data_IF_107428047851
#
_entry.id   IF_107428047851
#
_cell.length_a   1.000
_cell.length_b   1.000
_cell.length_c   1.000
_cell.angle_alpha   90.00
_cell.angle_beta   90.00
_cell.angle_gamma   90.00
#
_symmetry.space_group_name_H-M   'P 1'
#
loop_
_entity.id
_entity.type
_entity.pdbx_description
1 polymer ?
#
# COMPACT_ATOMS: atom_id res chain seq x y z
N UNK A 1 5.07 2.39 -9.93
CA UNK A 1 4.93 4.08 -9.95
C UNK A 1 5.55 3.96 -8.12
N UNK A 2 4.89 3.95 -7.40
CA UNK A 2 5.11 4.00 -5.88
C UNK A 2 6.38 2.72 -5.42
N UNK A 3 6.38 1.77 -5.80
CA UNK A 3 7.61 0.93 -5.69
C UNK A 3 8.92 1.47 -5.64
N UNK A 4 8.84 1.92 -7.18
CA UNK A 4 10.10 2.71 -7.60
C UNK A 4 10.58 3.87 -6.74
N UNK A 5 9.49 4.85 -6.67
CA UNK A 5 9.55 5.86 -6.24
C UNK A 5 10.18 5.66 -4.46
N UNK A 6 9.55 4.51 -3.69
CA UNK A 6 10.08 4.45 -2.30
C UNK A 6 11.42 4.24 -3.10
N UNK A 7 11.65 3.42 -3.49
CA UNK A 7 13.16 2.38 -3.80
C UNK A 7 14.13 3.69 -3.64
N UNK A 8 13.84 4.14 -4.50
CA UNK A 8 15.34 5.91 -4.49
C UNK A 8 14.84 6.70 -3.55
N UNK A 9 13.81 7.00 -2.87
CA UNK A 9 14.13 7.65 -1.42
C UNK A 9 14.38 7.08 -0.68
N UNK A 10 14.37 5.74 -0.47
CA UNK A 10 14.91 5.45 1.04
C UNK A 10 16.10 6.14 1.43
N UNK A 11 17.15 5.46 0.58
CA UNK A 11 18.01 5.68 1.02
C UNK A 11 18.61 7.14 1.75
N UNK A 12 18.00 8.05 0.47
CA UNK A 12 18.03 10.04 1.18
C UNK A 12 16.97 10.25 2.43
N UNK A 13 16.04 9.32 2.84
CA UNK A 13 15.22 8.95 3.97
C UNK A 13 16.06 8.48 5.16
N UNK A 14 16.55 7.79 5.04
CA UNK A 14 17.78 7.22 6.04
C UNK A 14 18.42 7.79 6.37
N UNK A 15 19.59 8.40 5.55
CA UNK A 15 20.68 9.23 5.67
C UNK A 15 20.20 10.56 6.62
N UNK A 16 19.24 11.69 5.95
CA UNK A 16 18.16 12.61 6.37
C UNK A 16 17.82 12.12 7.70
N UNK A 17 17.11 10.84 8.29
CA UNK A 17 17.00 10.82 9.62
C UNK A 17 18.12 10.06 10.36
N UNK A 18 19.00 9.87 9.70
CA UNK A 18 20.27 10.04 11.04
C UNK A 18 21.14 11.10 10.98
N UNK A 19 20.87 12.49 10.16
CA UNK A 19 21.63 13.09 10.27
C UNK A 19 20.61 14.23 11.63
N UNK A 20 19.42 14.08 10.87
CA UNK A 20 18.61 15.11 11.90
C UNK A 20 18.02 14.54 13.30
N UNK A 21 18.23 13.48 13.42
CA UNK A 21 17.69 12.66 14.78
C UNK A 21 15.83 12.49 14.08
N UNK A 22 15.23 13.37 13.59
CA UNK A 22 13.72 12.84 12.89
C UNK A 22 13.63 11.58 12.77
N UNK A 23 12.89 10.85 12.71
CA UNK A 23 12.08 9.99 12.22
C UNK A 23 11.12 10.27 11.09
N UNK A 24 11.71 9.20 10.05
CA UNK A 24 10.69 9.16 8.52
C UNK A 24 9.86 8.21 8.81
N UNK A 25 9.20 9.00 7.79
CA UNK A 25 7.28 8.10 7.69
C UNK A 25 7.25 7.80 6.51
N UNK A 26 6.96 6.96 6.09
CA UNK A 26 6.30 6.54 4.59
C UNK A 26 4.69 5.73 4.27
N UNK A 27 3.94 6.34 3.85
CA UNK A 27 2.44 5.78 4.03
C UNK A 27 2.14 5.82 3.13
N UNK A 28 1.54 3.96 2.93
CA UNK A 28 0.93 3.48 1.59
C UNK A 28 -0.49 3.50 1.71
N UNK A 29 -1.06 4.16 0.82
CA UNK A 29 -2.78 4.33 0.41
C UNK A 29 -3.40 3.09 -0.26
N UNK A 30 -3.45 2.11 0.53
CA UNK A 30 -4.57 1.30 0.11
C UNK A 30 -5.78 1.38 0.02
N UNK A 31 -6.79 0.45 -0.08
CA UNK A 31 -8.41 0.13 -0.20
C UNK A 31 -8.94 -0.80 0.17
N UNK A 32 -10.40 -0.86 0.77
CA UNK A 32 -10.83 -2.42 1.09
C UNK A 32 -11.04 -3.64 -0.04
N UNK A 33 -10.73 -3.52 -0.87
CA UNK A 33 -10.99 -4.04 -2.21
C UNK A 33 -9.76 -5.03 -2.42
N UNK A 34 -8.45 -4.63 -1.56
CA UNK A 34 -7.73 -5.80 -1.35
C UNK A 34 -8.30 -6.90 -0.58
N UNK A 35 -9.17 -6.72 0.23
CA UNK A 35 -9.55 -8.33 0.58
C UNK A 35 -10.69 -9.43 -0.47
N UNK A 36 -10.87 -8.57 -1.41
CA UNK A 36 -11.36 -9.70 -2.65
C UNK A 36 -10.62 -10.52 -3.09
N UNK A 37 -9.27 -9.98 -3.24
CA UNK A 37 -8.26 -10.98 -3.66
C UNK A 37 -7.81 -12.24 -2.53
N UNK A 38 -8.83 -13.55 -3.06
CA UNK A 38 -7.96 -14.65 -2.57
C UNK A 38 -6.49 -14.93 -2.40
N UNK A 39 -6.29 -15.46 -1.20
CA UNK A 39 -4.73 -15.96 -1.47
C UNK A 39 -4.10 -16.89 -2.39
N UNK A 40 -4.79 -17.55 -2.80
CA UNK A 40 -4.72 -18.55 -4.18
C UNK A 40 -4.83 -17.79 -5.19
N UNK A 41 -5.35 -16.57 -5.53
CA UNK A 41 -5.33 -15.81 -6.82
C UNK A 41 -4.83 -14.67 -6.57
N UNK A 42 -3.79 -14.67 -6.15
CA UNK A 42 -3.16 -13.29 -6.31
C UNK A 42 -1.48 -13.66 -7.38
N UNK A 43 -1.97 -13.50 -8.71
CA UNK A 43 -0.70 -13.90 -9.47
C UNK A 43 0.15 -12.52 -10.11
N UNK A 44 1.02 -12.04 -10.31
CA UNK A 44 1.87 -11.04 -10.36
C UNK A 44 1.68 -11.11 -12.21
N UNK A 45 2.07 -12.35 -12.70
CA UNK A 45 1.80 -11.91 -14.13
C UNK A 45 0.02 -11.72 -14.87
N UNK A 46 -0.76 -12.12 -14.20
CA UNK A 46 -1.98 -11.95 -14.76
C UNK A 46 -1.93 -10.72 -14.46
N UNK A 47 -1.62 -9.81 -13.74
CA UNK A 47 -1.21 -8.52 -13.73
C UNK A 47 -0.61 -7.76 -14.83
N UNK A 48 0.32 -8.27 -15.41
CA UNK A 48 0.78 -7.62 -16.16
C UNK A 48 0.34 -8.12 -17.69
N UNK A 49 -0.10 -9.17 -17.27
CA UNK A 49 -0.92 -9.88 -19.09
C UNK A 49 -2.44 -9.35 -19.48
N UNK A 50 -2.24 -8.61 -20.68
CA UNK A 50 -3.54 -7.96 -21.25
C UNK A 50 -4.41 -9.21 -21.35
N UNK A 51 -4.19 -10.36 -21.59
CA UNK A 51 -5.11 -11.21 -21.82
C UNK A 51 -6.12 -11.31 -20.74
N UNK A 52 -7.42 -11.44 -21.35
CA UNK A 52 -8.54 -11.20 -20.07
C UNK A 52 -8.20 -10.11 -19.08
N UNK A 53 -8.11 -8.86 -18.99
CA UNK A 53 -7.95 -7.71 -17.96
C UNK A 53 -9.19 -7.54 -17.50
N UNK A 54 -9.50 -7.53 -16.09
CA UNK A 54 -10.41 -7.74 -15.33
C UNK A 54 -9.87 -6.11 -14.23
N UNK A 55 -10.62 -5.00 -14.88
CA UNK A 55 -10.03 -3.81 -13.72
C UNK A 55 -10.10 -3.98 -12.30
N UNK A 56 -11.48 -4.41 -12.27
CA UNK A 56 -12.02 -4.60 -10.63
C UNK A 56 -10.47 -5.44 -9.78
N UNK A 57 -10.34 -6.55 -10.88
CA UNK A 57 -9.31 -7.86 -9.86
C UNK A 57 -7.90 -7.67 -10.16
N UNK A 58 -7.24 -6.23 -11.24
CA UNK A 58 -6.31 -6.18 -11.27
C UNK A 58 -6.14 -4.38 -9.81
N UNK A 59 -6.72 -4.31 -9.99
CA UNK A 59 -7.60 -3.11 -8.78
C UNK A 59 -7.13 -3.57 -7.59
N UNK A 60 -8.23 -4.87 -6.97
CA UNK A 60 -7.89 -5.37 -5.92
C UNK A 60 -6.63 -5.98 -5.95
N UNK A 61 -5.91 -6.61 -6.63
CA UNK A 61 -4.59 -7.20 -6.49
C UNK A 61 -3.29 -5.73 -6.26
N UNK A 62 -3.29 -4.85 -6.94
CA UNK A 62 -2.42 -3.50 -6.74
C UNK A 62 -2.91 -3.10 -5.57
N UNK A 63 -3.54 -3.15 -5.00
CA UNK A 63 -3.81 -2.13 -3.88
C UNK A 63 -3.47 -3.33 -2.60
N UNK A 64 -3.45 -4.86 -2.46
CA UNK A 64 -3.64 -5.83 -1.65
C UNK A 64 -1.74 -5.81 -2.28
N UNK A 65 -0.76 -5.51 -3.32
CA UNK A 65 0.49 -5.04 -3.39
C UNK A 65 0.72 -4.30 -2.63
N UNK A 66 0.41 -3.04 -2.12
CA UNK A 66 0.51 -1.81 -1.58
C UNK A 66 0.94 -2.49 0.01
N UNK A 67 -0.01 -3.04 0.24
CA UNK A 67 -0.05 -3.55 1.82
C UNK A 67 1.09 -4.90 1.75
N UNK A 68 1.18 -6.00 1.18
CA UNK A 68 2.98 -6.66 0.66
C UNK A 68 4.04 -5.96 1.14
N UNK A 69 3.78 -5.03 0.34
CA UNK A 69 5.03 -3.85 0.04
C UNK A 69 5.52 -3.26 1.19
N UNK A 70 4.74 -2.47 2.04
CA UNK A 70 4.89 -2.13 3.20
C UNK A 70 4.77 -2.92 4.12
N UNK A 71 4.70 -4.24 3.82
CA UNK A 71 5.15 -5.10 5.23
C UNK A 71 6.54 -6.03 4.65
N UNK A 72 7.17 -5.98 3.76
CA UNK A 72 8.31 -6.11 3.58
C UNK A 72 9.43 -5.12 3.63
N UNK A 73 8.92 -4.09 3.26
CA UNK A 73 9.65 -2.55 3.52
C UNK A 73 9.95 -2.76 5.06
N UNK A 74 8.55 -2.69 5.87
CA UNK A 74 8.57 -2.53 7.46
C UNK A 74 10.07 -3.44 7.85
N UNK A 75 10.11 -4.68 7.54
CA UNK A 75 10.96 -6.11 8.09
C UNK A 75 12.42 -5.51 7.41
N UNK A 76 12.59 -5.22 6.50
CA UNK A 76 13.78 -4.85 5.60
C UNK A 76 14.65 -3.48 6.62
N UNK A 77 13.38 -2.61 7.02
CA UNK A 77 13.87 -1.27 7.82
C UNK A 77 14.11 -1.42 8.94
N UNK A 78 13.67 -2.43 9.65
CA UNK A 78 13.75 -3.32 11.43
C UNK A 78 15.22 -3.55 10.93
N UNK A 79 14.81 -4.70 10.23
CA UNK A 79 16.81 -5.54 9.98
C UNK A 79 18.18 -4.55 9.75
N UNK A 80 17.88 -2.86 9.12
CA UNK A 80 18.44 -2.26 8.88
C UNK A 80 18.61 -0.86 9.92
N UNK A 81 17.96 -1.57 11.11
CA UNK A 81 18.21 -0.55 12.52
C UNK A 81 17.73 0.98 12.04
N UNK A 82 17.00 1.26 10.71
CA UNK A 82 16.92 2.42 10.21
C UNK A 82 15.60 2.71 11.01
N UNK A 83 16.19 4.49 11.29
CA UNK A 83 14.67 5.43 11.92
C UNK A 83 13.68 5.66 10.94
N UNK A 84 13.04 5.01 10.20
CA UNK A 84 12.05 5.57 9.23
C UNK A 84 10.99 4.22 9.23
N UNK A 85 9.57 4.22 9.17
CA UNK A 85 8.72 3.58 9.75
C UNK A 85 7.98 3.55 8.39
N UNK A 86 7.09 2.65 7.90
CA UNK A 86 6.37 2.40 6.66
C UNK A 86 5.05 1.76 6.76
N UNK A 87 3.74 2.19 7.00
CA UNK A 87 2.57 1.76 6.88
C UNK A 87 1.66 1.72 6.01
N UNK A 88 0.85 0.70 5.73
CA UNK A 88 -0.20 0.59 5.07
C UNK A 88 -1.74 0.60 5.51
N UNK A 89 -2.29 2.23 5.02
CA UNK A 89 -3.50 2.33 5.22
C UNK A 89 -4.81 2.07 4.29
N UNK A 90 -5.84 1.51 4.79
CA UNK A 90 -6.49 2.13 3.52
C UNK A 90 -8.17 2.90 4.62
N UNK A 91 -8.82 3.81 3.93
CA UNK A 91 -9.17 4.60 4.26
C UNK A 91 -10.98 4.27 4.32
N UNK A 92 -11.54 2.78 4.23
CA UNK A 92 -12.56 2.70 4.01
C UNK A 92 -13.03 3.68 2.78
N UNK A 93 -14.26 3.48 3.13
CA UNK A 93 -15.38 4.04 1.40
C UNK A 93 -15.01 5.10 1.72
N UNK A 94 -14.19 6.05 1.18
CA UNK A 94 -14.33 7.55 1.02
C UNK A 94 -15.16 8.09 -0.29
N UNK A 95 -16.09 9.18 0.37
CA UNK A 95 -16.60 9.74 -1.00
C UNK A 95 -15.23 10.28 -2.53
N UNK A 96 -15.04 9.60 -2.71
CA UNK A 96 -13.89 9.71 -4.13
C UNK A 96 -15.17 9.11 -5.24
N UNK A 97 -14.46 9.87 -6.42
CA UNK A 97 -15.85 9.12 -7.69
C UNK A 97 -15.98 7.88 -7.86
N UNK A 98 -14.49 6.77 -7.62
CA UNK A 98 -14.87 5.67 -7.17
C UNK A 98 -15.86 4.85 -6.28
N UNK A 99 -16.39 5.35 -5.59
CA UNK A 99 -17.01 5.07 -3.95
C UNK A 99 -18.95 5.26 -4.14
N UNK A 100 -19.04 5.97 -5.24
CA UNK A 100 -20.80 6.36 -5.76
C UNK A 100 -21.45 4.92 -6.22
N UNK A 101 -21.09 3.75 -5.76
CA UNK A 101 -22.60 2.89 -5.87
C UNK A 101 -23.37 2.28 -5.12
N UNK A 102 -23.06 2.78 -3.46
CA UNK A 102 -23.96 2.65 -2.65
C UNK A 102 -23.94 3.47 -1.64
N UNK A 103 -25.49 3.82 -1.51
CA UNK A 103 -25.73 5.13 -0.06
C UNK A 103 -26.00 4.12 0.61
N UNK A 104 -23.91 4.05 2.10
CA UNK A 104 -24.60 3.75 3.23
C UNK A 104 -23.90 4.36 4.43
N UNK A 105 -24.19 5.01 5.37
CA UNK A 105 -24.55 5.82 6.32
C UNK A 105 -23.28 5.43 7.44
N UNK A 106 -21.79 5.31 6.79
CA UNK A 106 -20.83 4.42 6.76
C UNK A 106 -18.86 5.55 7.64
N UNK A 107 -19.39 6.08 8.90
CA UNK A 107 -17.88 6.79 9.25
C UNK A 107 -16.88 6.24 8.51
N UNK A 108 -16.11 7.59 8.35
CA UNK A 108 -14.68 6.95 7.30
C UNK A 108 -13.76 6.73 8.72
N UNK A 109 -13.72 5.08 8.90
CA UNK A 109 -12.59 4.85 9.66
C UNK A 109 -11.25 4.25 8.71
N UNK A 110 -10.39 4.56 9.36
CA UNK A 110 -8.63 4.69 9.08
C UNK A 110 -8.24 3.55 9.81
N UNK A 111 -7.91 2.31 9.21
CA UNK A 111 -7.55 1.32 10.00
C UNK A 111 -6.27 1.16 9.24
N UNK A 112 -5.42 1.11 10.01
CA UNK A 112 -3.71 0.73 9.80
C UNK A 112 -4.04 -0.79 9.91
N UNK A 113 -3.52 -0.85 8.87
CA UNK A 113 -3.59 -2.29 8.31
C UNK A 113 -2.12 -3.09 8.92
N UNK A 114 -1.07 -2.08 9.10
CA UNK A 114 0.38 -2.47 9.45
C UNK A 114 1.26 -1.03 9.20
#
# INVERSE_FOLDING_TARGET
>A
GHFLLTKMLLEKMIDTSNKTGIQGRIINISSVIHSWVKRTCFCFKDMLSGKNYNGTRAYAQSKLAMILHAKEMARQLKARNARVTINAIHPGCVNDLLCCAEPRNGRCEWKILY
#
